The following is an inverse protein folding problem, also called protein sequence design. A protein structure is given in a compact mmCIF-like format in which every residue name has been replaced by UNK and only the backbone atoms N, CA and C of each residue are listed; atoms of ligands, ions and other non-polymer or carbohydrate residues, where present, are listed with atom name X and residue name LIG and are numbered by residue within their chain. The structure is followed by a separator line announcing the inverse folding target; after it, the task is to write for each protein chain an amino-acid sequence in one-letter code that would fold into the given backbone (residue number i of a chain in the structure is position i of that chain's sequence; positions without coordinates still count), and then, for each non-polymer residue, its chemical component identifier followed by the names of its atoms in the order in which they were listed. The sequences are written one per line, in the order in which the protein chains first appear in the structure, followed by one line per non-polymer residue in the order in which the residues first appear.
data_IF_575495670283
#
_entry.id   IF_575495670283
#
_cell.length_a   1.000
_cell.length_b   1.000
_cell.length_c   1.000
_cell.angle_alpha   90.00
_cell.angle_beta   90.00
_cell.angle_gamma   90.00
#
_symmetry.space_group_name_H-M   'P 1'
#
loop_
_entity.id
_entity.type
_entity.pdbx_description
1 polymer ?
#
# COMPACT_ATOMS: atom_id res chain seq x y z
N UNK A 1 14.11 15.50 47.33
CA UNK A 1 14.28 15.68 46.29
C UNK A 1 13.95 14.31 45.57
N UNK A 2 13.50 13.45 44.35
CA UNK A 2 13.62 12.60 43.83
C UNK A 2 14.04 13.03 42.42
N UNK A 3 14.87 12.70 42.25
CA UNK A 3 16.17 12.55 41.26
C UNK A 3 15.77 12.05 40.18
N UNK A 4 14.75 12.71 39.52
CA UNK A 4 13.90 12.66 37.89
C UNK A 4 15.10 11.45 37.05
N UNK A 5 14.54 10.70 36.05
CA UNK A 5 16.07 10.35 35.04
C UNK A 5 15.54 11.45 33.43
N UNK A 6 16.40 11.49 33.11
CA UNK A 6 16.37 12.40 31.78
C UNK A 6 16.51 11.73 30.71
N UNK A 7 14.94 11.62 29.72
CA UNK A 7 14.46 10.59 29.09
C UNK A 7 15.50 11.21 27.47
N UNK A 8 16.36 10.12 27.09
CA UNK A 8 17.20 10.35 25.88
C UNK A 8 16.89 9.37 24.95
N UNK A 9 16.62 10.11 23.76
CA UNK A 9 16.95 8.69 22.58
C UNK A 9 18.25 8.10 22.06
N UNK A 10 17.65 7.04 22.12
CA UNK A 10 19.00 5.82 21.72
C UNK A 10 18.92 4.94 20.74
N UNK A 11 18.03 5.41 19.87
CA UNK A 11 17.53 4.69 18.83
C UNK A 11 15.90 5.21 17.87
N UNK A 12 16.27 5.44 16.72
CA UNK A 12 14.84 5.47 15.50
C UNK A 12 14.55 4.72 14.95
N UNK A 13 13.73 4.75 14.02
CA UNK A 13 13.75 3.92 12.98
C UNK A 13 11.81 4.35 12.24
N UNK A 14 11.50 3.59 11.32
CA UNK A 14 10.58 3.60 10.09
C UNK A 14 10.62 3.63 9.14
N UNK A 15 8.98 3.66 8.32
CA UNK A 15 8.99 3.78 6.97
C UNK A 15 8.29 5.05 7.08
N UNK A 16 8.22 5.96 5.80
CA UNK A 16 7.56 7.03 5.09
C UNK A 16 7.90 7.22 3.91
N UNK A 17 7.59 8.46 3.05
CA UNK A 17 7.19 8.55 1.95
C UNK A 17 8.68 8.80 1.18
N UNK A 18 9.33 9.31 2.19
CA UNK A 18 11.05 8.97 2.00
C UNK A 18 11.74 8.17 2.01
N UNK A 19 11.06 7.24 2.73
CA UNK A 19 12.00 5.65 2.70
C UNK A 19 12.64 5.45 4.02
N UNK A 20 14.10 4.83 4.86
CA UNK A 20 13.87 4.27 5.68
C UNK A 20 14.19 5.74 6.80
N UNK A 21 13.89 5.45 8.04
CA UNK A 21 14.46 6.80 8.57
C UNK A 21 15.54 6.82 9.54
N UNK A 22 15.86 5.25 10.00
CA UNK A 22 16.90 4.90 10.70
C UNK A 22 18.04 5.63 9.88
N UNK A 23 19.77 5.54 10.50
CA UNK A 23 20.64 6.25 10.01
C UNK A 23 20.31 7.58 8.72
N UNK A 24 19.50 7.83 9.29
CA UNK A 24 18.84 9.67 8.57
C UNK A 24 18.47 9.29 7.07
N UNK A 25 18.50 7.89 6.44
CA UNK A 25 18.07 8.15 4.71
C UNK A 25 17.23 8.48 4.74
N UNK A 26 15.75 8.82 5.24
CA UNK A 26 14.66 9.31 4.87
C UNK A 26 14.95 10.83 4.91
N UNK A 27 15.68 11.67 5.75
CA UNK A 27 16.32 13.06 6.16
C UNK A 27 17.15 13.42 4.85
N UNK A 28 18.07 12.35 4.31
CA UNK A 28 18.94 12.71 3.07
C UNK A 28 18.47 12.73 2.29
N UNK A 29 17.41 11.82 1.86
CA UNK A 29 15.99 12.03 0.76
C UNK A 29 15.54 13.29 0.64
N UNK A 30 15.11 13.88 1.75
CA UNK A 30 14.53 15.21 1.83
C UNK A 30 15.86 16.37 1.43
N UNK A 31 16.93 16.34 1.67
CA UNK A 31 17.76 17.30 1.49
C UNK A 31 18.91 16.39 0.05
N UNK A 32 18.43 15.78 -0.46
CA UNK A 32 19.29 15.05 -1.34
C UNK A 32 20.46 16.00 -2.39
N UNK A 33 19.89 17.08 -2.70
CA UNK A 33 21.22 18.08 -3.83
C UNK A 33 21.93 18.52 -2.64
N UNK A 34 21.44 18.70 -1.38
CA UNK A 34 22.68 19.48 -0.29
C UNK A 34 23.48 18.26 0.13
N UNK A 35 23.60 17.47 -0.55
CA UNK A 35 24.73 16.24 0.32
C UNK A 35 25.72 16.38 -0.50
N UNK A 36 27.04 15.65 -0.05
CA UNK A 36 28.26 15.40 -0.78
C UNK A 36 27.87 14.49 -1.70
N UNK A 37 28.68 13.85 -2.48
CA UNK A 37 28.17 13.23 -3.53
C UNK A 37 28.34 11.41 -3.17
N UNK A 38 28.74 11.05 -1.82
CA UNK A 38 28.87 9.96 -1.60
C UNK A 38 27.50 9.40 -0.77
N UNK A 39 27.53 10.65 0.51
CA UNK A 39 25.95 10.31 0.96
C UNK A 39 24.91 10.20 -0.11
N UNK A 40 24.73 10.95 -1.34
CA UNK A 40 23.87 11.52 -1.88
C UNK A 40 23.75 9.73 -2.22
N UNK A 41 24.88 9.20 -3.16
CA UNK A 41 24.52 8.08 -3.79
C UNK A 41 24.01 7.14 -2.91
N UNK A 42 25.19 6.89 -1.92
CA UNK A 42 24.30 5.74 -0.78
C UNK A 42 22.80 5.71 -0.61
N UNK A 43 22.32 6.71 -0.47
CA UNK A 43 21.36 7.13 -0.29
C UNK A 43 19.93 7.04 -1.36
N UNK A 44 20.77 7.11 -2.21
CA UNK A 44 20.20 6.27 -3.95
C UNK A 44 20.19 4.94 -4.15
N UNK A 45 21.09 4.51 -3.73
CA UNK A 45 21.41 3.32 -3.87
C UNK A 45 20.42 2.09 -2.95
N UNK A 46 20.54 2.75 -1.44
CA UNK A 46 19.59 2.19 -0.43
C UNK A 46 17.85 2.21 -0.94
N UNK A 47 17.55 3.37 -1.45
CA UNK A 47 16.16 3.53 -2.21
C UNK A 47 16.02 2.65 -3.14
N UNK A 48 17.31 2.81 -4.52
CA UNK A 48 16.92 1.54 -5.46
C UNK A 48 16.93 0.12 -5.66
N UNK A 49 17.58 -0.11 -4.09
CA UNK A 49 17.36 -1.43 -3.54
C UNK A 49 15.73 -1.51 -2.87
N UNK A 50 15.09 -0.41 -2.25
CA UNK A 50 13.98 -0.58 -1.50
C UNK A 50 12.57 -0.40 -2.74
N UNK A 51 13.27 -0.03 -3.34
CA UNK A 51 12.14 0.18 -4.74
C UNK A 51 12.12 -1.25 -5.58
N UNK A 52 12.86 -2.15 -5.22
CA UNK A 52 13.26 -3.44 -6.41
C UNK A 52 13.79 -3.55 -7.14
N UNK A 53 14.35 -1.85 -7.87
CA UNK A 53 15.14 -1.51 -9.48
C UNK A 53 16.39 -2.22 -9.39
N UNK A 54 17.30 -2.32 -8.19
CA UNK A 54 18.84 -2.94 -8.05
C UNK A 54 18.20 -4.45 -6.73
N UNK A 55 19.53 -4.94 -6.55
CA UNK A 55 19.47 -5.93 -5.56
C UNK A 55 20.88 -5.74 -4.58
N UNK A 56 21.35 -6.13 -3.59
CA UNK A 56 22.47 -6.29 -2.69
C UNK A 56 22.64 -7.28 -2.12
N UNK A 57 23.45 -8.60 -2.59
CA UNK A 57 23.89 -9.47 -2.48
C UNK A 57 25.88 -9.49 -2.59
N UNK A 58 26.09 -10.48 -2.27
CA UNK A 58 27.78 -10.91 -1.70
C UNK A 58 28.45 -9.78 -1.94
N UNK A 59 28.19 -8.90 -0.94
CA UNK A 59 28.59 -7.29 -0.46
C UNK A 59 28.50 -6.53 -1.87
N UNK A 60 28.17 -6.67 -3.08
CA UNK A 60 27.84 -5.62 -4.44
C UNK A 60 26.31 -5.59 -4.18
N UNK A 61 26.29 -4.47 -5.22
CA UNK A 61 25.05 -3.95 -5.74
C UNK A 61 24.85 -4.49 -7.39
N UNK A 62 23.98 -4.93 -7.87
CA UNK A 62 23.36 -5.99 -8.95
C UNK A 62 22.31 -5.50 -9.44
N UNK A 63 22.18 -5.24 -10.88
CA UNK A 63 21.03 -5.08 -11.65
C UNK A 63 19.71 -6.44 -11.83
N UNK A 64 19.08 -6.23 -12.80
CA UNK A 64 17.86 -7.12 -12.88
C UNK A 64 18.62 -8.54 -13.58
N UNK A 65 19.95 -7.92 -14.05
CA UNK A 65 20.42 -9.33 -15.06
C UNK A 65 21.40 -10.12 -14.20
N UNK A 66 21.82 -9.40 -12.88
CA UNK A 66 23.15 -9.62 -11.82
C UNK A 66 24.42 -9.25 -12.15
N UNK A 67 24.47 -8.08 -13.19
CA UNK A 67 25.82 -7.21 -13.11
C UNK A 67 25.91 -6.61 -12.28
N UNK A 68 27.18 -6.31 -11.25
CA UNK A 68 27.71 -5.70 -10.30
C UNK A 68 27.45 -4.25 -10.83
N UNK A 69 26.92 -3.05 -9.98
CA UNK A 69 27.06 -2.00 -10.06
C UNK A 69 27.90 -0.83 -9.32
N UNK A 70 28.25 0.12 -9.18
CA UNK A 70 28.63 0.95 -8.53
C UNK A 70 27.89 2.23 -8.30
N UNK A 71 28.38 3.06 -6.98
CA UNK A 71 27.32 3.86 -6.19
C UNK A 71 27.12 4.66 -7.52
N UNK A 72 28.06 5.47 -8.60
CA UNK A 72 28.07 6.36 -9.83
C UNK A 72 27.05 5.65 -10.88
N UNK A 73 27.15 4.51 -11.10
CA UNK A 73 25.92 4.04 -12.17
C UNK A 73 24.90 3.78 -11.54
N UNK A 74 24.63 3.41 -10.44
CA UNK A 74 23.10 3.86 -9.17
C UNK A 74 22.71 4.35 -9.87
N UNK A 75 23.52 6.11 -9.40
CA UNK A 75 23.05 7.36 -9.71
C UNK A 75 22.57 8.02 -10.46
N UNK A 76 23.75 7.37 -12.10
CA UNK A 76 23.37 7.68 -13.36
C UNK A 76 21.75 6.78 -14.27
N UNK A 77 21.76 5.88 -13.89
CA UNK A 77 21.03 4.86 -14.12
C UNK A 77 19.38 5.02 -13.43
N UNK A 78 19.61 4.99 -12.60
CA UNK A 78 18.53 4.53 -11.46
C UNK A 78 18.07 6.14 -10.74
N UNK A 79 18.86 7.07 -10.71
CA UNK A 79 18.62 8.10 -9.71
C UNK A 79 17.54 8.99 -10.06
N UNK A 80 16.84 9.44 -11.31
CA UNK A 80 15.18 10.08 -11.61
C UNK A 80 14.45 8.94 -10.98
N UNK A 81 14.91 7.91 -11.65
CA UNK A 81 13.48 6.59 -11.35
C UNK A 81 12.65 6.73 -9.70
N UNK A 82 14.30 6.91 -8.91
CA UNK A 82 14.37 7.02 -7.77
C UNK A 82 13.62 7.89 -6.98
N UNK A 83 14.09 9.28 -7.44
CA UNK A 83 13.07 10.69 -6.74
C UNK A 83 12.14 10.87 -7.77
N UNK A 84 11.57 10.61 -8.48
CA UNK A 84 10.32 10.54 -8.98
C UNK A 84 9.01 9.60 -8.15
N UNK A 85 10.03 7.97 -7.43
CA UNK A 85 9.54 7.02 -7.19
C UNK A 85 9.17 7.30 -5.21
N UNK A 86 9.20 8.80 -5.15
CA UNK A 86 9.54 8.93 -3.49
C UNK A 86 9.07 10.10 -3.51
N UNK A 87 8.84 10.42 -2.33
CA UNK A 87 7.86 11.50 -1.59
C UNK A 87 6.64 12.09 -2.06
N UNK A 88 5.88 13.26 -1.83
CA UNK A 88 4.60 13.08 -2.42
C UNK A 88 4.53 13.48 -3.79
N UNK A 89 3.37 12.51 -4.27
CA UNK A 89 3.40 11.96 -5.91
C UNK A 89 2.25 11.38 -6.38
N UNK A 90 1.73 11.80 -7.28
CA UNK A 90 0.16 11.25 -7.37
C UNK A 90 0.27 9.46 -7.20
N UNK A 91 -0.99 9.41 -6.85
CA UNK A 91 -1.54 8.25 -6.12
C UNK A 91 -0.94 7.12 -7.03
N UNK A 92 -0.76 5.99 -6.73
CA UNK A 92 -0.21 4.46 -7.90
C UNK A 92 -1.15 4.25 -7.88
N UNK A 93 -1.06 3.50 -9.35
CA UNK A 93 -2.61 2.88 -9.85
C UNK A 93 -2.36 1.28 -9.02
N UNK A 94 -1.11 0.62 -8.10
CA UNK A 94 -0.98 -0.14 -7.15
C UNK A 94 -1.92 -0.13 -6.05
N UNK A 95 -2.46 1.35 -6.26
CA UNK A 95 -3.52 0.87 -4.47
C UNK A 95 -4.66 1.25 -5.31
N UNK A 96 -4.99 2.13 -6.17
CA UNK A 96 -6.57 2.41 -6.82
C UNK A 96 -6.28 3.76 -7.96
N UNK A 97 -7.33 3.38 -8.85
CA UNK A 97 -7.09 4.76 -10.47
C UNK A 97 -7.79 5.83 -9.68
N UNK A 98 -7.20 6.77 -9.32
CA UNK A 98 -7.88 7.97 -8.63
C UNK A 98 -8.91 8.95 -9.61
N UNK A 99 -8.42 8.59 -10.93
CA UNK A 99 -9.44 8.87 -12.03
C UNK A 99 -10.39 8.02 -12.49
N UNK A 100 -10.54 6.71 -11.84
CA UNK A 100 -11.77 5.82 -12.16
C UNK A 100 -11.93 5.35 -10.73
N UNK A 101 -12.15 5.83 -9.59
CA UNK A 101 -12.23 4.74 -8.25
C UNK A 101 -13.98 4.44 -8.66
N UNK A 102 -13.89 3.16 -8.28
CA UNK A 102 -15.00 2.36 -8.22
C UNK A 102 -15.85 2.45 -7.07
N UNK A 103 -17.12 2.82 -7.56
CA UNK A 103 -18.67 3.16 -6.80
C UNK A 103 -19.69 2.26 -7.57
N UNK A 104 -21.05 2.40 -6.72
CA UNK A 104 -22.21 2.26 -6.82
C UNK A 104 -23.30 3.14 -7.31
N UNK A 105 -23.77 3.41 -8.72
CA UNK A 105 -24.63 4.40 -8.88
C UNK A 105 -26.16 4.02 -8.26
N UNK A 106 -27.16 4.52 -7.28
CA UNK A 106 -28.28 3.83 -7.29
C UNK A 106 -29.49 4.19 -8.40
N UNK A 107 -30.20 3.33 -9.43
CA UNK A 107 -30.85 3.72 -10.12
C UNK A 107 -32.31 3.26 -10.01
N UNK A 108 -32.88 3.22 -10.56
CA UNK A 108 -34.38 2.82 -10.20
C UNK A 108 -34.79 2.67 -11.60
N UNK A 109 -35.36 1.35 -11.93
CA UNK A 109 -35.76 0.92 -13.23
C UNK A 109 -36.91 0.63 -12.95
N UNK A 110 -37.65 1.79 -13.84
CA UNK A 110 -39.35 1.98 -13.73
C UNK A 110 -39.68 0.91 -15.04
N UNK A 111 -41.12 0.20 -14.52
CA UNK A 111 -41.50 -0.62 -15.61
C UNK A 111 -41.99 0.01 -16.90
N UNK A 112 -42.30 0.90 -16.68
CA UNK A 112 -42.54 1.95 -17.39
C UNK A 112 -44.38 1.17 -18.35
N UNK A 113 -44.42 1.15 -19.39
CA UNK A 113 -45.82 0.36 -19.85
C UNK A 113 -45.25 -1.24 -19.91
N UNK A 114 -44.41 -1.68 -19.36
CA UNK A 114 -44.33 -3.10 -19.59
C UNK A 114 -43.59 -3.68 -17.87
N UNK A 115 -44.25 -4.84 -17.65
CA UNK A 115 -43.10 -5.19 -16.44
C UNK A 115 -41.82 -5.99 -16.56
N UNK A 116 -41.18 -5.84 -15.62
CA UNK A 116 -39.83 -6.06 -15.89
C UNK A 116 -39.41 -7.40 -15.70
N UNK A 117 -38.99 -7.89 -17.04
CA UNK A 117 -38.57 -9.44 -16.72
C UNK A 117 -37.28 -9.54 -16.71
N UNK A 118 -36.44 -10.23 -16.07
CA UNK A 118 -35.52 -10.89 -16.02
C UNK A 118 -35.19 -12.60 -15.46
N UNK A 119 -33.91 -12.76 -15.75
CA UNK A 119 -33.36 -14.44 -15.25
C UNK A 119 -32.40 -14.35 -14.51
N UNK A 120 -32.07 -15.35 -12.82
CA UNK A 120 -31.38 -14.96 -12.10
C UNK A 120 -31.63 -16.48 -11.63
N UNK A 121 -30.36 -16.93 -10.54
CA UNK A 121 -30.32 -17.98 -9.49
C UNK A 121 -31.29 -17.79 -8.55
N UNK A 122 -31.97 -19.23 -8.28
CA UNK A 122 -32.60 -19.41 -7.00
C UNK A 122 -32.22 -18.30 -5.96
N UNK A 123 -31.04 -18.84 -5.82
CA UNK A 123 -30.40 -18.69 -4.32
C UNK A 123 -29.80 -17.64 -4.52
N UNK A 124 -29.79 -16.17 -6.10
CA UNK A 124 -29.49 -15.27 -5.69
C UNK A 124 -30.69 -13.99 -5.42
N UNK A 125 -32.37 -14.81 -5.17
CA UNK A 125 -33.26 -14.25 -5.23
C UNK A 125 -33.04 -13.32 -3.69
N UNK A 126 -33.78 -11.96 -3.48
CA UNK A 126 -34.07 -11.48 -2.24
C UNK A 126 -34.79 -12.34 -1.43
N UNK A 127 -34.01 -12.10 0.18
CA UNK A 127 -34.81 -12.85 1.05
C UNK A 127 -35.46 -11.91 2.24
N UNK A 128 -37.11 -11.24 2.52
CA UNK A 128 -37.80 -12.23 1.34
C UNK A 128 -37.75 -11.58 0.17
N UNK A 129 -38.33 -12.71 -0.63
CA UNK A 129 -39.17 -11.79 -1.88
C UNK A 129 -40.18 -10.85 -2.09
N UNK A 130 -39.89 -10.00 -3.06
CA UNK A 130 -40.23 -8.70 -2.96
C UNK A 130 -41.79 -9.20 -3.42
N UNK A 131 -43.33 -8.93 -2.52
CA UNK A 131 -44.92 -9.55 -2.91
C UNK A 131 -44.95 -9.04 -4.24
N UNK A 132 -44.64 -8.32 -4.60
CA UNK A 132 -45.05 -7.70 -6.20
C UNK A 132 -44.43 -8.74 -7.24
N UNK A 133 -43.21 -9.44 -7.03
CA UNK A 133 -42.76 -10.42 -8.07
C UNK A 133 -43.29 -11.99 -8.48
N UNK A 134 -43.64 -11.89 -9.86
CA UNK A 134 -43.58 -13.43 -10.33
C UNK A 134 -42.54 -13.69 -10.42
N UNK A 135 -42.45 -15.32 -10.07
CA UNK A 135 -41.53 -16.09 -9.73
C UNK A 135 -41.84 -17.58 -10.59
N UNK A 136 -41.37 -17.52 -11.96
CA UNK A 136 -41.42 -18.61 -12.52
C UNK A 136 -39.95 -19.91 -12.84
N UNK A 137 -40.10 -20.88 -12.52
CA UNK A 137 -38.96 -22.09 -12.65
C UNK A 137 -38.92 -22.18 -13.72
N UNK A 138 -37.41 -22.01 -14.46
CA UNK A 138 -37.03 -22.66 -15.55
C UNK A 138 -36.29 -23.74 -15.73
N UNK A 139 -35.78 -23.61 -14.63
CA UNK A 139 -35.09 -25.46 -14.09
C UNK A 139 -34.84 -25.56 -12.80
N UNK A 140 -33.72 -26.39 -12.30
CA UNK A 140 -33.69 -26.41 -11.11
C UNK A 140 -33.03 -25.30 -9.92
N UNK A 141 -32.08 -24.51 -11.19
CA UNK A 141 -30.77 -23.59 -10.47
C UNK A 141 -31.43 -22.35 -11.04
N UNK A 142 -32.53 -22.16 -11.71
CA UNK A 142 -32.65 -20.65 -12.68
C UNK A 142 -34.39 -20.41 -12.93
N UNK A 143 -34.58 -19.38 -12.06
CA UNK A 143 -35.86 -18.69 -11.91
C UNK A 143 -36.23 -17.71 -13.40
N UNK A 144 -36.87 -17.17 -13.87
CA UNK A 144 -37.47 -15.87 -14.51
C UNK A 144 -38.64 -14.87 -13.75
N UNK A 145 -37.53 -13.92 -13.20
CA UNK A 145 -38.71 -13.06 -12.06
C UNK A 145 -39.53 -11.99 -13.25
N UNK A 146 -40.64 -11.59 -12.81
CA UNK A 146 -41.76 -10.41 -13.99
C UNK A 146 -42.01 -9.22 -12.54
N UNK A 147 -41.22 -8.79 -12.46
CA UNK A 147 -41.70 -7.47 -11.81
C UNK A 147 -42.13 -6.08 -11.86
N UNK A 148 -43.30 -6.15 -11.60
CA UNK A 148 -44.67 -5.40 -11.51
C UNK A 148 -44.43 -3.91 -11.11
N UNK A 149 -43.76 -3.25 -10.14
CA UNK A 149 -43.31 -1.92 -9.43
C UNK A 149 -41.45 -1.67 -10.49
N UNK A 150 -41.54 -0.59 -9.70
CA UNK A 150 -40.02 -0.40 -10.18
C UNK A 150 -39.04 -1.00 -9.28
N UNK A 151 -38.26 -0.85 -10.22
CA UNK A 151 -36.89 -1.82 -9.54
C UNK A 151 -35.57 -1.11 -9.06
N UNK A 152 -35.54 -1.12 -8.09
CA UNK A 152 -34.23 -0.02 -7.24
C UNK A 152 -32.66 -1.31 -7.57
N UNK A 153 -31.76 -0.67 -8.15
CA UNK A 153 -30.37 -1.26 -8.35
C UNK A 153 -29.07 -1.03 -8.50
N UNK A 154 -27.93 -1.67 -8.13
CA UNK A 154 -26.95 -0.89 -7.84
C UNK A 154 -26.40 -1.22 -9.42
N UNK A 155 -25.50 -0.17 -10.10
CA UNK A 155 -25.19 -0.24 -11.08
C UNK A 155 -22.93 0.03 -10.85
N UNK A 156 -22.55 -0.79 -11.23
CA UNK A 156 -21.00 -0.38 -10.85
C UNK A 156 -21.24 0.48 -11.70
N UNK A 157 -20.01 1.95 -11.37
CA UNK A 157 -19.78 3.35 -12.26
C UNK A 157 -18.43 3.35 -11.54
N UNK A 158 -17.85 4.29 -12.10
CA UNK A 158 -16.54 4.74 -11.75
C UNK A 158 -16.93 5.98 -11.53
N UNK A 159 -16.09 7.33 -10.53
CA UNK A 159 -15.59 8.76 -10.39
C UNK A 159 -14.21 8.66 -10.51
N UNK A 160 -14.30 10.12 -10.70
CA UNK A 160 -12.74 10.83 -10.55
C UNK A 160 -12.98 11.03 -8.96
N UNK A 161 -11.99 11.10 -8.23
CA UNK A 161 -12.06 11.68 -7.00
C UNK A 161 -11.13 13.17 -7.09
N UNK A 162 -11.49 14.26 -6.50
CA UNK A 162 -10.58 15.66 -6.24
C UNK A 162 -9.46 15.60 -5.76
N UNK A 163 -8.98 14.49 -5.31
CA UNK A 163 -7.41 14.32 -4.75
C UNK A 163 -6.74 13.09 -5.68
N UNK A 164 -5.47 13.64 -6.00
CA UNK A 164 -4.84 12.76 -7.03
C UNK A 164 -3.52 12.33 -6.40
N UNK A 165 -3.02 13.08 -4.84
CA UNK A 165 -1.59 13.03 -4.94
C UNK A 165 -1.36 12.41 -2.97
N UNK A 166 -0.63 11.83 -2.86
CA UNK A 166 -0.50 11.42 -1.64
C UNK A 166 1.17 10.75 -0.89
N UNK A 167 1.56 11.68 -0.06
CA UNK A 167 2.86 10.50 0.57
C UNK A 167 2.82 8.94 0.57
N UNK A 168 3.22 8.47 -0.43
CA UNK A 168 2.91 7.04 -0.35
C UNK A 168 4.76 6.18 -0.41
N UNK A 169 4.77 5.57 0.15
CA UNK A 169 5.92 4.59 0.51
C UNK A 169 6.87 4.74 -0.63
N UNK A 170 8.46 4.50 -0.97
CA UNK A 170 8.21 4.29 -2.36
C UNK A 170 8.08 3.18 -3.05
N UNK A 171 8.31 3.49 -4.42
CA UNK A 171 7.25 2.92 -5.34
C UNK A 171 7.96 1.67 -5.29
N UNK A 172 7.40 0.13 -5.15
CA UNK A 172 7.98 -0.94 -5.28
C UNK A 172 8.14 -1.43 -4.00
N UNK A 173 8.26 -0.89 -2.87
CA UNK A 173 8.82 -1.66 -1.42
C UNK A 173 6.64 -2.05 -1.15
N UNK A 174 6.92 -3.32 -0.81
CA UNK A 174 6.83 -4.08 -0.18
C UNK A 174 6.75 -4.46 1.86
N UNK A 175 6.18 -3.79 2.46
CA UNK A 175 6.62 -4.23 3.83
C UNK A 175 6.09 -5.60 4.37
N UNK A 176 5.20 -6.27 3.75
CA UNK A 176 4.56 -7.35 3.59
C UNK A 176 5.65 -9.03 2.85
N UNK A 177 6.39 -8.53 2.37
CA UNK A 177 7.68 -9.48 1.76
C UNK A 177 8.43 -9.65 2.89
N UNK A 178 8.36 -8.63 3.84
CA UNK A 178 9.88 -8.83 4.98
C UNK A 178 9.65 -9.70 6.51
N UNK A 179 8.32 -10.35 6.34
CA UNK A 179 8.20 -11.16 7.16
C UNK A 179 6.56 -12.14 7.08
N UNK A 180 6.43 -13.32 7.57
CA UNK A 180 4.56 -13.67 7.37
C UNK A 180 3.54 -12.83 7.80
N UNK A 181 2.95 -11.73 6.71
CA UNK A 181 2.02 -11.11 7.36
C UNK A 181 0.81 -11.30 6.71
N UNK A 182 0.30 -12.90 6.34
CA UNK A 182 -0.79 -13.17 6.06
C UNK A 182 -2.12 -12.44 7.17
N UNK A 183 -3.12 -11.70 6.36
CA UNK A 183 -4.47 -11.04 6.90
C UNK A 183 -3.96 -9.95 7.93
N UNK A 184 -3.02 -9.58 7.84
CA UNK A 184 -2.26 -8.22 7.96
C UNK A 184 -2.36 -6.95 7.33
N UNK A 185 -3.55 -6.15 7.50
CA UNK A 185 -3.54 -4.59 6.98
C UNK A 185 -2.25 -3.88 6.70
N UNK A 186 -2.01 -3.07 6.12
CA UNK A 186 -1.05 -2.43 5.45
C UNK A 186 -0.33 -1.54 6.83
N UNK A 187 -1.18 -1.27 7.55
CA UNK A 187 -0.71 -0.70 9.04
C UNK A 187 -0.02 -1.56 9.82
N UNK A 188 -0.36 -2.37 10.29
CA UNK A 188 0.37 -3.87 11.16
C UNK A 188 1.58 -3.89 10.65
N UNK A 189 1.93 -4.06 9.05
CA UNK A 189 2.85 -4.70 8.37
C UNK A 189 3.94 -3.11 8.60
N UNK A 190 3.61 -2.01 7.92
CA UNK A 190 4.25 -1.10 8.52
C UNK A 190 4.54 -0.30 10.07
N UNK A 191 3.89 -1.00 11.21
CA UNK A 191 4.08 -1.12 12.35
C UNK A 191 5.35 -2.11 12.92
N UNK A 192 5.25 -3.06 12.20
CA UNK A 192 6.19 -4.44 12.88
C UNK A 192 7.85 -3.59 12.15
N UNK A 193 7.65 -3.47 10.99
CA UNK A 193 8.78 -2.88 10.27
C UNK A 193 9.57 -2.05 10.47
N UNK A 194 8.99 -1.32 11.09
CA UNK A 194 9.21 0.01 11.63
C UNK A 194 9.78 0.34 13.29
N UNK A 195 9.12 -1.10 13.71
CA UNK A 195 9.81 -1.36 14.92
C UNK A 195 11.10 -2.36 14.98
N UNK A 196 10.82 -2.67 14.04
CA UNK A 196 11.97 -3.39 14.07
C UNK A 196 13.39 -2.76 13.70
N UNK A 197 13.23 -1.76 12.52
CA UNK A 197 13.54 -0.95 12.17
C UNK A 197 14.68 -0.05 13.38
N UNK A 198 13.66 0.73 13.97
CA UNK A 198 13.86 1.21 15.39
C UNK A 198 15.07 0.52 16.72
N UNK A 199 14.21 -0.38 16.73
CA UNK A 199 15.21 -1.70 17.69
C UNK A 199 16.96 -1.57 17.18
N UNK A 200 16.95 -1.94 15.76
CA UNK A 200 18.05 -2.64 14.98
C UNK A 200 19.35 -1.36 15.34
N UNK A 201 18.42 0.31 15.07
CA UNK A 201 18.71 0.98 14.99
C UNK A 201 19.94 1.37 16.44
N UNK A 202 19.52 0.73 17.28
CA UNK A 202 20.37 0.88 18.40
C UNK A 202 21.60 0.77 18.54
N UNK A 203 22.19 -0.35 17.83
CA UNK A 203 22.71 -0.95 17.91
C UNK A 203 22.88 -2.10 19.24
N UNK A 204 22.06 -2.31 19.62
CA UNK A 204 22.21 -3.61 21.34
C UNK A 204 21.41 -4.50 20.69
N UNK A 205 21.76 -5.77 21.32
CA UNK A 205 20.84 -6.90 21.39
C UNK A 205 19.78 -6.63 22.75
N UNK A 206 18.57 -6.86 21.61
CA UNK A 206 17.22 -6.50 22.48
C UNK A 206 17.76 -7.62 23.91
N UNK A 207 18.34 -8.63 23.85
CA UNK A 207 18.09 -9.56 24.98
C UNK A 207 19.38 -8.69 26.08
N UNK A 208 19.45 -8.12 25.58
CA UNK A 208 20.92 -7.18 26.38
C UNK A 208 20.50 -6.07 27.15
N UNK A 209 18.67 -5.46 26.37
CA UNK A 209 18.25 -4.43 26.83
C UNK A 209 17.41 -5.16 28.16
N UNK A 210 16.74 -5.91 28.15
CA UNK A 210 16.19 -6.62 28.90
C UNK A 210 16.58 -6.95 30.02
N UNK A 211 17.60 -7.13 29.62
CA UNK A 211 18.44 -8.15 30.85
C UNK A 211 19.15 -6.92 31.80
N UNK A 212 18.91 -6.35 31.67
CA UNK A 212 19.62 -4.67 32.13
C UNK A 212 18.30 -3.77 32.82
N UNK A 213 17.23 -4.23 32.59
CA UNK A 213 15.97 -3.73 33.76
C UNK A 213 15.15 -4.50 34.66
N UNK A 214 14.78 -3.65 35.23
CA UNK A 214 13.99 -5.28 36.55
C UNK A 214 12.75 -5.21 35.82
N UNK A 215 11.61 -6.40 36.08
CA UNK A 215 10.31 -6.58 35.19
C UNK A 215 9.66 -6.12 36.41
#
# INVERSE_FOLDING_TARGET
MSVARLPVIVGFGGFNAAGRSSGHHAYRRMVIESLQPRDRQETLAGLAVMMGLISFADDAYRDTEGHPLDLTEIESRFGEQVLDGTLIRRIDKTFFDVDATHWQKSATLGAGDAPLVFEMRKRDLPEPVPADWQIDNIDDDRVRVTASSALEVKFDSYRELPVKSAGQLPRGFNPGALYNSHYHPRALQLAVIGASDAIQSTGLEWQSVMNSVKP
#
